data_IF_006072081151
#
_entry.id   IF_006072081151
#
_cell.length_a   1.000
_cell.length_b   1.000
_cell.length_c   1.000
_cell.angle_alpha   90.00
_cell.angle_beta   90.00
_cell.angle_gamma   90.00
#
_symmetry.space_group_name_H-M   'P 1'
#
loop_
_entity.id
_entity.type
_entity.pdbx_description
1 polymer ?
#
# COMPACT_ATOMS: atom_id res chain seq x y z
N UNK A 1 -0.74 -24.23 -0.59
CA UNK A 1 -0.57 -22.51 0.32
C UNK A 1 -2.22 -22.34 0.02
N UNK A 2 -2.72 -21.22 1.34
CA UNK A 2 -3.90 -20.65 1.24
C UNK A 2 -4.50 -19.58 0.39
N UNK A 3 -4.94 -19.71 -0.15
CA UNK A 3 -5.83 -18.39 -1.32
C UNK A 3 -5.75 -16.73 -0.47
N UNK A 4 -5.43 -16.07 -1.40
CA UNK A 4 -6.15 -14.51 -0.40
C UNK A 4 -7.51 -14.74 -0.28
N UNK A 5 -7.57 -13.70 1.01
CA UNK A 5 -8.85 -13.46 1.72
C UNK A 5 -8.35 -13.60 3.23
N UNK A 6 -9.97 -13.67 3.82
CA UNK A 6 -10.36 -14.13 5.45
C UNK A 6 -9.95 -15.06 6.04
N UNK A 7 -9.05 -14.79 7.11
CA UNK A 7 -9.39 -16.30 8.03
C UNK A 7 -9.09 -15.85 9.48
N UNK A 8 -10.71 -16.61 10.31
CA UNK A 8 -10.36 -16.04 11.64
C UNK A 8 -9.44 -16.72 12.95
N UNK A 9 -8.21 -17.18 11.81
CA UNK A 9 -6.60 -17.36 13.02
C UNK A 9 -6.03 -17.10 11.98
N UNK A 10 -4.35 -16.59 12.83
CA UNK A 10 -3.44 -17.07 11.61
C UNK A 10 -2.52 -18.16 11.53
N UNK A 11 -1.92 -18.13 10.85
CA UNK A 11 -1.39 -19.21 9.66
C UNK A 11 0.45 -19.25 9.44
N UNK A 12 0.27 -20.01 9.03
CA UNK A 12 1.75 -20.35 8.10
C UNK A 12 1.65 -19.95 6.62
N UNK A 13 1.89 -19.70 5.80
CA UNK A 13 1.62 -19.12 4.41
C UNK A 13 3.16 -19.64 3.83
N UNK A 14 3.12 -20.89 3.27
CA UNK A 14 3.57 -21.62 2.28
C UNK A 14 4.17 -21.10 0.88
N UNK A 15 4.80 -21.09 0.40
CA UNK A 15 5.06 -20.24 -0.89
C UNK A 15 5.90 -21.99 -1.83
N UNK A 16 5.13 -22.34 -2.85
CA UNK A 16 5.38 -23.59 -3.62
C UNK A 16 5.94 -22.80 -4.88
N UNK A 17 7.36 -23.64 -5.38
CA UNK A 17 7.90 -22.91 -6.49
C UNK A 17 8.44 -24.06 -7.23
N UNK A 18 8.83 -24.17 -8.25
CA UNK A 18 9.19 -25.12 -9.15
C UNK A 18 11.11 -25.36 -8.75
N UNK A 19 11.60 -26.48 -9.21
CA UNK A 19 13.05 -27.13 -8.67
C UNK A 19 13.88 -25.71 -9.85
N UNK A 20 14.96 -25.50 -8.53
CA UNK A 20 15.59 -24.09 -9.41
C UNK A 20 15.39 -22.98 -8.97
N UNK A 21 14.54 -22.80 -8.26
CA UNK A 21 13.86 -20.92 -8.58
C UNK A 21 14.45 -20.46 -7.10
N UNK A 22 14.65 -19.10 -7.26
CA UNK A 22 14.68 -18.47 -5.93
C UNK A 22 13.00 -17.90 -5.90
N UNK A 23 12.57 -17.41 -4.71
CA UNK A 23 11.62 -16.77 -4.72
C UNK A 23 11.73 -15.30 -4.25
N UNK A 24 11.27 -13.91 -4.60
CA UNK A 24 11.53 -12.82 -3.91
C UNK A 24 10.36 -12.56 -3.44
N UNK A 25 10.39 -11.82 -2.56
CA UNK A 25 9.01 -11.28 -2.08
C UNK A 25 9.26 -9.69 -1.38
N UNK A 26 7.94 -9.23 -1.45
CA UNK A 26 7.38 -8.02 -0.79
C UNK A 26 6.48 -8.12 0.57
N UNK A 27 6.65 -7.12 0.99
CA UNK A 27 5.29 -6.81 2.50
C UNK A 27 4.88 -5.45 2.32
N UNK A 28 5.60 -4.50 1.44
CA UNK A 28 5.10 -3.46 1.29
C UNK A 28 4.33 -2.55 0.15
N UNK A 29 4.27 -3.48 -0.72
CA UNK A 29 3.53 -3.65 -1.61
C UNK A 29 4.11 -3.09 -3.25
N UNK A 30 5.57 -2.82 -3.11
CA UNK A 30 6.45 -2.49 -3.71
C UNK A 30 6.57 -3.84 -4.86
N UNK A 31 7.29 -3.86 -6.10
CA UNK A 31 7.27 -4.89 -6.92
C UNK A 31 8.72 -6.10 -6.58
N UNK A 32 8.32 -7.12 -6.09
CA UNK A 32 9.79 -8.03 -5.61
C UNK A 32 10.45 -8.41 -6.78
N UNK A 33 10.38 -8.16 -8.13
CA UNK A 33 11.61 -8.25 -9.29
C UNK A 33 12.41 -7.08 -9.07
N UNK A 34 12.00 -5.70 -8.70
CA UNK A 34 13.23 -4.36 -8.47
C UNK A 34 13.39 -3.99 -7.13
N UNK A 35 12.44 -4.09 -6.50
CA UNK A 35 12.13 -3.48 -5.04
C UNK A 35 13.64 -3.95 -4.47
N UNK A 36 14.31 -2.35 -3.53
CA UNK A 36 15.68 -2.54 -2.40
C UNK A 36 14.65 -3.27 -1.02
N UNK A 37 13.38 -3.45 -0.90
CA UNK A 37 12.79 -3.94 0.11
C UNK A 37 12.70 -5.43 0.07
N UNK A 38 13.07 -6.12 -1.10
CA UNK A 38 12.52 -7.55 -1.78
C UNK A 38 13.34 -8.40 -0.33
N UNK A 39 12.86 -9.58 -0.04
CA UNK A 39 13.24 -10.49 0.67
C UNK A 39 13.48 -11.84 -0.27
N UNK A 40 14.49 -12.89 0.49
CA UNK A 40 14.54 -14.30 -0.37
C UNK A 40 13.24 -14.83 0.72
N UNK A 41 12.43 -15.50 0.27
CA UNK A 41 11.59 -16.51 0.74
C UNK A 41 12.44 -18.01 0.91
N UNK A 42 12.43 -18.03 2.60
CA UNK A 42 12.94 -19.24 2.72
C UNK A 42 12.25 -20.55 4.01
N UNK A 43 11.62 -19.93 4.39
CA UNK A 43 10.97 -20.27 5.45
C UNK A 43 9.03 -19.90 5.55
N UNK A 44 8.44 -20.59 5.75
CA UNK A 44 6.63 -19.80 5.55
C UNK A 44 6.57 -18.65 6.31
N UNK A 45 6.16 -18.08 5.51
CA UNK A 45 5.72 -16.78 6.36
C UNK A 45 4.57 -16.99 7.53
N UNK A 46 4.81 -16.20 8.77
CA UNK A 46 3.70 -16.05 9.47
C UNK A 46 2.53 -15.11 9.07
N UNK A 47 1.68 -15.81 9.17
CA UNK A 47 0.35 -14.00 8.77
C UNK A 47 -0.52 -14.16 10.23
N UNK A 48 -0.58 -13.00 10.52
CA UNK A 48 -0.79 -12.91 12.34
C UNK A 48 -2.09 -11.67 11.84
N UNK A 49 -3.17 -11.62 13.06
CA UNK A 49 -3.66 -10.69 13.25
C UNK A 49 -3.07 -9.30 13.26
N UNK A 50 -3.34 -8.26 12.51
CA UNK A 50 -2.80 -6.60 12.71
C UNK A 50 -3.20 -5.78 13.30
N UNK A 51 -4.40 -6.22 13.67
CA UNK A 51 -5.69 -5.15 14.93
C UNK A 51 -4.55 -4.22 16.02
N UNK A 52 -3.39 -4.87 16.40
CA UNK A 52 -2.12 -3.99 17.48
C UNK A 52 -1.66 -2.94 16.95
N UNK A 53 -1.32 -3.22 15.56
CA UNK A 53 -0.20 -2.66 14.61
C UNK A 53 -0.54 -1.12 14.49
N UNK A 54 0.63 -0.47 14.41
CA UNK A 54 0.80 1.10 14.44
C UNK A 54 -0.11 1.04 13.26
N UNK A 55 -1.21 2.69 12.81
CA UNK A 55 -1.47 3.04 11.71
C UNK A 55 -0.31 3.76 10.47
N UNK A 56 -0.39 3.26 9.65
CA UNK A 56 0.69 3.33 8.57
C UNK A 56 -0.08 4.28 7.89
N UNK A 57 -0.89 3.69 6.60
CA UNK A 57 -1.53 4.34 5.30
C UNK A 57 -2.64 5.71 6.12
N UNK A 58 -3.34 4.86 7.09
CA UNK A 58 -4.63 5.56 7.64
C UNK A 58 -3.78 6.99 8.44
N UNK A 59 -2.54 7.16 9.12
CA UNK A 59 -2.05 8.05 9.67
C UNK A 59 -1.45 9.33 9.08
N UNK A 60 -1.42 8.79 7.25
CA UNK A 60 -0.44 9.67 6.73
C UNK A 60 -1.43 11.07 6.21
N UNK A 61 -0.50 12.02 6.48
CA UNK A 61 -0.78 13.06 6.18
C UNK A 61 -0.69 13.71 4.62
N UNK A 62 -1.22 13.29 3.53
CA UNK A 62 -1.31 13.90 1.86
C UNK A 62 -1.12 15.42 1.89
N UNK A 63 -1.35 16.30 2.74
CA UNK A 63 -1.16 17.45 2.90
C UNK A 63 0.02 18.10 2.92
N UNK A 64 0.66 17.58 4.12
CA UNK A 64 2.15 18.35 4.77
C UNK A 64 2.10 19.77 4.92
N UNK A 65 0.47 20.79 4.94
CA UNK A 65 0.63 21.56 5.06
C UNK A 65 -0.26 22.75 6.22
N UNK A 66 0.11 23.65 6.67
CA UNK A 66 -0.85 23.70 8.07
C UNK A 66 -2.09 24.45 7.77
N UNK A 67 -2.83 23.56 8.31
CA UNK A 67 -4.40 24.10 7.88
C UNK A 67 -5.27 24.14 9.55
N UNK A 68 -5.62 25.61 10.15
CA UNK A 68 -6.03 25.82 10.67
C UNK A 68 -7.30 24.87 10.88
N UNK A 69 -8.01 24.11 10.81
CA UNK A 69 -8.70 22.53 11.44
C UNK A 69 -8.57 21.52 11.47
N UNK A 70 -6.80 21.45 11.03
CA UNK A 70 -6.09 20.17 11.13
C UNK A 70 -5.88 19.67 12.44
N UNK A 71 -5.98 20.20 13.76
CA UNK A 71 -5.60 20.11 14.97
C UNK A 71 -7.02 19.48 15.58
N UNK A 72 -8.04 19.71 14.79
CA UNK A 72 -9.74 18.92 15.36
C UNK A 72 -9.48 17.75 14.91
N UNK A 73 -8.65 17.43 13.78
CA UNK A 73 -9.10 16.24 12.84
C UNK A 73 -8.13 14.83 13.76
N UNK A 74 -8.69 14.13 14.01
CA UNK A 74 -8.66 12.76 14.97
C UNK A 74 -8.27 11.64 14.17
N UNK A 75 -7.34 11.06 14.54
CA UNK A 75 -7.11 10.02 13.62
C UNK A 75 -7.50 8.59 14.49
N UNK A 76 -8.14 7.46 13.75
CA UNK A 76 -8.72 6.89 14.07
C UNK A 76 -7.41 5.65 15.26
N UNK A 77 -8.25 5.14 16.55
CA UNK A 77 -6.92 4.51 17.06
C UNK A 77 -6.80 2.85 16.25
N UNK A 78 -5.63 2.59 16.35
CA UNK A 78 -5.14 1.74 15.68
C UNK A 78 -5.72 0.60 15.59
N UNK A 79 -6.75 0.10 16.80
CA UNK A 79 -8.01 -1.38 16.35
C UNK A 79 -8.69 -0.69 15.94
N UNK A 80 -8.66 0.07 15.52
CA UNK A 80 -10.83 0.75 15.11
C UNK A 80 -10.03 0.59 13.40
N UNK A 81 -8.79 0.50 12.61
CA UNK A 81 -8.66 -0.06 11.13
C UNK A 81 -8.06 -1.24 10.85
N UNK A 82 -8.97 -2.32 9.96
CA UNK A 82 -8.07 -3.21 9.54
C UNK A 82 -7.63 -3.02 9.01
N UNK A 83 -6.60 -4.08 9.43
CA UNK A 83 -5.03 -4.19 8.29
C UNK A 83 -5.26 -5.54 7.65
N UNK A 84 -4.72 -5.54 6.65
CA UNK A 84 -4.42 -7.29 6.28
C UNK A 84 -2.48 -6.77 5.72
N UNK A 85 -2.19 -8.29 6.18
CA UNK A 85 -0.70 -8.50 5.07
C UNK A 85 -1.03 -8.69 3.71
N UNK A 86 -0.02 -7.68 3.33
CA UNK A 86 0.67 -8.11 1.43
C UNK A 86 1.21 -8.72 1.38
N UNK A 87 1.42 -9.56 0.18
CA UNK A 87 2.17 -10.64 -0.17
C UNK A 87 2.50 -10.61 -1.66
N UNK A 88 3.64 -9.97 -1.91
CA UNK A 88 3.93 -9.65 -3.20
C UNK A 88 5.16 -10.87 -3.51
N UNK A 89 4.98 -11.40 -5.02
CA UNK A 89 5.85 -12.36 -4.80
C UNK A 89 6.27 -12.71 -6.54
N UNK A 90 7.93 -13.21 -6.48
CA UNK A 90 8.10 -13.33 -7.55
C UNK A 90 9.39 -14.83 -7.73
N UNK A 91 8.90 -15.39 -9.17
CA UNK A 91 10.50 -16.63 -8.76
C UNK A 91 11.16 -16.39 -10.16
N UNK A 92 12.44 -16.21 -9.33
CA UNK A 92 13.94 -15.92 -10.08
C UNK A 92 14.40 -17.41 -10.59
N UNK A 93 14.13 -17.73 -12.29
CA UNK A 93 14.72 -18.53 -12.52
C UNK A 93 16.16 -18.32 -13.36
N UNK A 94 16.66 -19.52 -13.51
CA UNK A 94 18.33 -19.48 -14.00
C UNK A 94 18.77 -18.77 -15.37
N UNK A 95 17.72 -17.95 -15.72
CA UNK A 95 18.48 -16.64 -16.70
C UNK A 95 17.96 -15.78 -15.55
N UNK A 96 18.49 -15.36 -14.16
CA UNK A 96 18.22 -14.33 -13.10
C UNK A 96 17.80 -12.98 -13.60
N UNK A 97 16.22 -13.37 -14.09
CA UNK A 97 15.28 -12.75 -14.07
C UNK A 97 13.84 -13.46 -13.67
N UNK A 98 13.14 -12.59 -12.36
CA UNK A 98 11.63 -12.62 -12.27
C UNK A 98 10.77 -13.11 -13.30
N UNK A 99 10.02 -14.19 -13.16
CA UNK A 99 8.73 -14.23 -13.86
C UNK A 99 7.19 -13.10 -13.17
N UNK A 100 6.43 -13.75 -13.62
CA UNK A 100 5.03 -12.82 -13.03
C UNK A 100 5.23 -12.87 -11.97
N UNK A 101 5.42 -11.47 -11.33
CA UNK A 101 4.54 -11.35 -10.18
C UNK A 101 2.86 -11.61 -9.41
N UNK A 102 3.13 -12.54 -8.36
CA UNK A 102 1.43 -12.59 -7.92
C UNK A 102 1.85 -12.29 -6.78
N UNK A 103 0.51 -11.49 -6.36
CA UNK A 103 -0.12 -10.46 -5.59
C UNK A 103 -1.11 -11.15 -4.84
N UNK A 104 -1.27 -11.23 -3.50
CA UNK A 104 -2.14 -11.68 -2.47
C UNK A 104 -2.35 -10.80 -0.92
N UNK A 105 -3.59 -10.57 -0.63
CA UNK A 105 -3.40 -9.99 0.92
C UNK A 105 -4.74 -11.17 1.51
N UNK A 106 -3.41 -11.09 3.05
CA UNK A 106 -4.57 -11.96 3.72
C UNK A 106 -5.08 -11.07 5.27
N UNK A 107 -6.09 -11.18 5.41
CA UNK A 107 -6.66 -10.67 6.61
C UNK A 107 -6.88 -11.67 7.47
N UNK A 108 -6.38 -11.65 9.21
CA UNK A 108 -6.88 -12.39 10.15
C UNK A 108 -7.41 -11.56 11.18
N UNK A 109 -8.54 -12.70 11.55
CA UNK A 109 -9.60 -11.49 12.61
C UNK A 109 -10.33 -10.70 11.68
N UNK A 110 -10.59 -10.36 10.66
CA UNK A 110 -11.19 -9.51 10.09
C UNK A 110 -12.59 -10.06 9.32
N UNK A 111 -13.62 -9.78 9.32
CA UNK A 111 -15.13 -10.70 9.19
C UNK A 111 -15.86 -9.32 8.36
N UNK A 112 -16.25 -9.88 7.03
CA UNK A 112 -17.43 -9.38 6.53
C UNK A 112 -18.95 -9.05 7.45
N UNK A 113 -18.68 -9.58 8.39
CA UNK A 113 -19.63 -9.74 9.35
C UNK A 113 -19.51 -7.98 10.11
N UNK A 114 -18.59 -7.91 10.15
CA UNK A 114 -18.12 -6.33 11.22
C UNK A 114 -18.36 -5.34 10.25
N UNK A 115 -18.69 -5.26 9.02
CA UNK A 115 -18.99 -4.00 8.21
C UNK A 115 -20.05 -4.73 7.68
N UNK A 116 -21.36 -5.16 8.22
CA UNK A 116 -22.34 -5.45 7.42
C UNK A 116 -22.07 -6.10 6.45
N UNK A 117 -21.92 -7.23 6.30
CA UNK A 117 -21.82 -8.41 5.15
C UNK A 117 -21.31 -7.78 3.49
N UNK A 118 -20.42 -6.73 4.05
CA UNK A 118 -19.78 -6.19 2.84
C UNK A 118 -18.67 -6.88 2.27
N UNK A 119 -18.57 -6.65 1.07
CA UNK A 119 -17.10 -7.23 0.56
C UNK A 119 -16.09 -6.46 0.90
N UNK A 120 -14.71 -7.21 1.01
CA UNK A 120 -13.44 -6.49 0.80
C UNK A 120 -13.11 -6.37 0.03
N UNK A 121 -12.58 -5.60 -0.20
CA UNK A 121 -11.57 -5.26 -1.49
C UNK A 121 -10.26 -4.60 -1.35
N UNK A 122 -9.33 -5.52 -1.71
CA UNK A 122 -7.78 -4.90 -1.29
C UNK A 122 -7.14 -4.73 -2.34
N UNK A 123 -7.07 -3.46 -2.40
CA UNK A 123 -6.26 -2.72 -3.52
C UNK A 123 -4.62 -2.48 -2.70
N UNK A 124 -3.65 -3.11 -3.82
CA UNK A 124 -1.99 -3.15 -3.47
C UNK A 124 -1.72 -2.06 -4.49
N UNK A 125 -0.72 -1.33 -4.36
CA UNK A 125 0.05 -0.57 -5.27
C UNK A 125 1.11 -0.06 -4.48
N UNK A 126 2.32 0.02 -5.51
CA UNK A 126 3.76 0.66 -5.16
C UNK A 126 3.65 2.58 -3.92
N UNK A 127 3.66 1.99 -3.18
CA UNK A 127 3.46 3.47 -2.16
C UNK A 127 4.47 4.95 -2.41
N UNK A 128 5.47 4.43 -4.03
CA UNK A 128 5.49 5.71 -4.12
C UNK A 128 4.80 6.34 -4.88
N UNK A 129 3.74 4.94 -5.89
CA UNK A 129 3.14 6.04 -6.68
C UNK A 129 1.62 6.84 -5.85
N UNK A 130 1.40 6.72 -4.65
CA UNK A 130 0.65 7.36 -3.98
C UNK A 130 1.54 8.24 -3.20
N UNK A 131 2.74 8.32 -2.75
CA UNK A 131 3.06 9.27 -2.02
C UNK A 131 4.18 10.28 -2.24
N UNK A 132 4.62 9.83 -3.02
CA UNK A 132 6.12 10.25 -4.32
C UNK A 132 5.56 11.86 -4.32
N UNK A 133 6.81 12.79 -3.93
CA UNK A 133 6.53 14.29 -4.21
C UNK A 133 6.08 14.84 -5.38
N UNK A 134 6.67 13.70 -6.82
CA UNK A 134 6.75 14.52 -8.00
C UNK A 134 5.57 13.08 -8.70
N UNK A 135 5.58 12.31 -7.97
CA UNK A 135 4.41 11.51 -9.31
C UNK A 135 3.40 10.92 -8.21
N UNK A 136 3.32 10.92 -6.93
CA UNK A 136 2.25 10.53 -6.49
C UNK A 136 0.94 11.07 -6.64
N UNK A 137 0.12 9.99 -6.52
CA UNK A 137 -1.71 10.56 -6.65
C UNK A 137 -2.21 10.75 -5.45
N UNK A 138 -1.43 10.73 -4.20
CA UNK A 138 -1.97 10.42 -2.73
C UNK A 138 -1.06 11.73 -2.12
N UNK A 139 -0.87 12.97 -2.50
CA UNK A 139 -0.31 14.14 -2.04
C UNK A 139 -0.29 15.42 -2.63
N UNK A 140 -0.08 16.68 -2.13
CA UNK A 140 0.61 18.03 -2.56
C UNK A 140 1.04 17.82 -3.65
N UNK A 141 1.63 17.11 -3.34
CA UNK A 141 3.49 17.26 -4.64
C UNK A 141 3.78 18.09 -4.58
N UNK A 142 5.11 18.09 -5.86
CA UNK A 142 5.44 19.24 -6.71
C UNK A 142 4.49 19.76 -7.70
N UNK A 143 3.72 19.49 -7.94
CA UNK A 143 2.27 20.26 -8.44
C UNK A 143 2.08 21.48 -7.75
N UNK A 144 1.55 21.17 -6.58
CA UNK A 144 1.83 22.10 -6.00
C UNK A 144 2.27 23.33 -4.87
N UNK A 145 3.48 22.75 -4.81
CA UNK A 145 4.93 23.46 -4.07
C UNK A 145 4.64 24.67 -5.49
N UNK A 146 5.31 24.70 -7.05
CA UNK A 146 5.06 25.24 -7.92
C UNK A 146 3.87 25.95 -7.99
N UNK A 147 2.47 25.64 -7.56
CA UNK A 147 1.35 26.77 -7.63
C UNK A 147 1.67 28.08 -6.30
N UNK A 148 2.24 27.18 -5.49
CA UNK A 148 2.12 28.06 -4.09
C UNK A 148 3.09 28.93 -4.02
N UNK A 149 4.70 28.72 -4.93
CA UNK A 149 5.96 29.71 -5.07
C UNK A 149 5.41 31.08 -6.07
N UNK A 150 4.28 30.85 -7.00
CA UNK A 150 3.68 31.63 -7.82
C UNK A 150 2.61 32.45 -7.35
N UNK A 151 2.03 31.77 -6.79
CA UNK A 151 0.82 32.40 -5.47
C UNK A 151 0.75 32.38 -3.97
N UNK A 152 1.77 33.30 -3.60
CA UNK A 152 2.12 33.41 -2.05
C UNK A 152 0.98 33.38 -1.15
N UNK A 153 0.48 34.17 -1.87
CA UNK A 153 -0.53 35.09 -1.27
C UNK A 153 -2.27 34.23 -0.97
N UNK A 154 -2.55 32.96 -1.94
CA UNK A 154 -3.66 32.30 -2.25
C UNK A 154 -4.01 31.85 -0.90
N UNK A 155 -5.44 31.94 -0.68
CA UNK A 155 -5.75 31.20 0.47
C UNK A 155 -5.75 29.65 -0.18
N UNK A 156 -5.75 28.42 0.52
CA UNK A 156 -6.05 27.09 0.63
C UNK A 156 -7.37 26.81 0.22
N UNK A 157 -7.80 26.03 -0.94
CA UNK A 157 -9.35 24.96 -1.20
C UNK A 157 -8.33 24.03 -2.43
N UNK A 158 -9.45 23.29 -1.76
CA UNK A 158 -9.06 21.83 -2.66
C UNK A 158 -9.60 21.73 -4.23
N UNK A 159 -9.71 23.24 -5.07
CA UNK A 159 -9.72 23.23 -6.78
C UNK A 159 -8.29 23.89 -6.79
N UNK A 160 -7.30 23.89 -6.06
CA UNK A 160 -5.64 24.29 -6.09
C UNK A 160 -4.76 23.66 -6.83
N UNK A 161 -4.18 23.30 -7.79
CA UNK A 161 -3.35 22.28 -8.70
C UNK A 161 -2.45 22.08 -7.76
N UNK A 162 -2.37 20.15 -7.66
CA UNK A 162 -2.04 19.70 -6.74
C UNK A 162 -1.47 18.19 -7.44
N UNK A 163 -0.52 17.29 -7.24
CA UNK A 163 -0.14 16.18 -7.19
C UNK A 163 -2.05 15.40 -7.65
N UNK A 164 -2.75 15.48 -6.41
CA UNK A 164 -4.04 14.38 -6.65
C UNK A 164 -5.31 14.59 -7.55
N UNK A 165 -4.99 16.11 -7.74
CA UNK A 165 -6.11 16.26 -8.69
C UNK A 165 -5.36 16.83 -9.95
N UNK A 166 -4.55 16.28 -10.20
CA UNK A 166 -3.83 15.69 -12.03
C UNK A 166 -4.80 14.68 -12.26
N UNK A 167 -4.25 14.67 -13.81
CA UNK A 167 -5.42 13.82 -15.13
C UNK A 167 -4.07 13.67 -16.29
N UNK A 168 -4.35 12.53 -16.59
CA UNK A 168 -3.40 12.02 -17.57
C UNK A 168 -2.83 10.88 -17.11
N UNK A 169 -2.33 9.96 -18.18
CA UNK A 169 -1.75 8.33 -18.29
C UNK A 169 -0.73 8.60 -17.17
N UNK A 170 0.15 9.58 -17.66
CA UNK A 170 1.42 10.15 -16.15
C UNK A 170 0.61 9.47 -14.84
N UNK A 171 -0.75 10.19 -14.30
CA UNK A 171 -1.10 10.69 -13.16
C UNK A 171 -1.67 8.89 -13.22
N UNK A 172 -2.01 7.67 -13.79
CA UNK A 172 -2.21 6.52 -13.40
C UNK A 172 -1.45 5.85 -12.58
N UNK A 173 -1.73 4.87 -11.75
CA UNK A 173 -0.87 4.07 -11.02
C UNK A 173 -1.35 2.78 -11.34
N UNK A 174 -0.39 1.65 -11.37
CA UNK A 174 -0.37 0.29 -11.16
C UNK A 174 -0.95 -0.21 -9.75
N UNK A 175 -1.81 -1.04 -9.71
CA UNK A 175 -2.93 -1.56 -8.61
C UNK A 175 -3.30 -2.83 -8.80
N UNK A 176 -3.12 -3.49 -8.11
CA UNK A 176 -3.45 -5.49 -7.96
C UNK A 176 -4.33 -5.82 -6.88
#
# INVERSE_FOLDING_TARGET
SQAAGSYEKAFDLEITVGESQTVYYTTDGTDPATSDTRKVYENALRIDDRSDDENVLSAYDPMKIQLDYRDSIKLPDKSAVDKGTVIRACAEGTSGKCGKTVTATYFVDVSSADHNDLPIVSITTDPDGLFNEKTGIYCLGDVYKEYDEENPDHPWNGSIPANYNQRGREWEKECY
#
